data_IF_004448316259
#
_entry.id   IF_004448316259
#
_cell.length_a   1.000
_cell.length_b   1.000
_cell.length_c   1.000
_cell.angle_alpha   90.00
_cell.angle_beta   90.00
_cell.angle_gamma   90.00
#
_symmetry.space_group_name_H-M   'P 1'
#
loop_
_entity.id
_entity.type
_entity.pdbx_description
1 polymer ?
#
# COMPACT_ATOMS: atom_id res chain seq x y z
N UNK A 1 -3.37 37.89 1.05
CA UNK A 1 -3.54 37.34 -0.52
C UNK A 1 -2.99 35.98 -0.89
N UNK A 2 -4.34 35.60 -1.30
CA UNK A 2 -4.63 33.76 -1.66
C UNK A 2 -3.34 34.37 -3.01
N UNK A 3 -2.03 33.48 -2.74
CA UNK A 3 -1.23 33.85 -3.97
C UNK A 3 -1.36 33.02 -5.01
N UNK A 4 -1.78 33.83 -5.99
CA UNK A 4 -2.25 33.41 -7.27
C UNK A 4 -0.88 32.30 -8.15
N UNK A 5 -2.25 31.23 -7.79
CA UNK A 5 -1.65 30.37 -8.71
C UNK A 5 -1.67 30.16 -9.97
N UNK A 6 -1.03 30.64 -10.79
CA UNK A 6 -0.77 30.42 -12.16
C UNK A 6 -1.16 28.97 -12.82
N UNK A 7 -1.94 28.97 -14.01
CA UNK A 7 -2.43 27.75 -14.50
C UNK A 7 -1.06 27.06 -15.70
N UNK A 8 -0.80 26.12 -15.12
CA UNK A 8 0.12 25.05 -16.30
C UNK A 8 -0.91 24.36 -16.66
N UNK A 9 -0.37 24.38 -18.09
CA UNK A 9 -1.23 23.83 -19.12
C UNK A 9 -0.33 22.42 -19.24
N UNK A 10 -1.29 21.13 -19.49
CA UNK A 10 -0.76 19.72 -19.48
C UNK A 10 0.41 19.26 -20.23
N UNK A 11 0.39 20.10 -21.43
CA UNK A 11 1.48 19.69 -22.48
C UNK A 11 3.24 20.20 -21.77
N UNK A 12 2.90 21.13 -21.09
CA UNK A 12 4.24 21.89 -20.57
C UNK A 12 4.26 20.75 -19.31
N UNK A 13 3.58 20.30 -18.63
CA UNK A 13 4.01 19.57 -17.66
C UNK A 13 4.60 18.53 -18.28
N UNK A 14 3.81 17.60 -19.72
CA UNK A 14 4.42 16.37 -20.23
C UNK A 14 5.60 16.99 -20.66
N UNK A 15 6.47 18.10 -21.22
CA UNK A 15 7.28 18.46 -21.57
C UNK A 15 8.52 18.76 -21.01
N UNK A 16 8.28 18.74 -19.42
CA UNK A 16 9.40 19.30 -18.59
C UNK A 16 10.23 17.46 -18.22
N UNK A 17 9.20 16.31 -18.37
CA UNK A 17 10.41 15.36 -18.13
C UNK A 17 10.57 14.89 -19.21
N UNK A 18 11.29 13.94 -18.85
CA UNK A 18 11.83 13.22 -20.35
C UNK A 18 11.58 11.64 -19.47
N UNK A 19 11.15 10.32 -20.72
CA UNK A 19 10.96 9.14 -20.48
C UNK A 19 11.98 8.53 -20.13
N UNK A 20 11.77 7.33 -19.51
CA UNK A 20 11.08 6.76 -18.68
C UNK A 20 10.49 7.99 -17.20
N UNK A 21 9.03 7.82 -16.98
CA UNK A 21 8.88 8.91 -16.07
C UNK A 21 7.19 8.01 -15.52
N UNK A 22 6.90 8.37 -14.14
CA UNK A 22 5.83 8.33 -13.36
C UNK A 22 5.54 9.33 -12.74
N UNK A 23 4.31 10.16 -13.11
CA UNK A 23 3.49 10.92 -12.15
C UNK A 23 2.61 10.82 -11.13
N UNK A 24 2.29 10.83 -9.65
CA UNK A 24 1.61 11.27 -8.86
C UNK A 24 0.38 11.80 -8.41
N UNK A 25 -0.65 12.16 -8.72
CA UNK A 25 -1.58 13.01 -8.69
C UNK A 25 -2.53 12.71 -7.25
N UNK A 26 -1.91 13.16 -5.92
CA UNK A 26 -2.66 13.18 -4.85
C UNK A 26 -3.43 14.44 -4.56
N UNK A 27 -4.43 14.69 -5.62
CA UNK A 27 -5.61 15.62 -5.14
C UNK A 27 -6.49 15.55 -5.89
N UNK A 28 -7.79 16.56 -5.38
CA UNK A 28 -9.05 16.30 -5.43
C UNK A 28 -9.05 16.43 -7.32
N UNK A 29 -10.37 15.82 -7.92
CA UNK A 29 -10.49 14.98 -9.59
C UNK A 29 -8.66 15.24 -9.63
N UNK A 30 -8.38 14.39 -9.72
CA UNK A 30 -6.64 13.53 -9.95
C UNK A 30 -7.32 12.71 -11.41
N UNK A 31 -8.34 12.17 -11.95
CA UNK A 31 -8.55 11.02 -12.65
C UNK A 31 -8.28 12.37 -13.98
N UNK A 32 -8.98 13.74 -13.84
CA UNK A 32 -8.93 14.63 -14.88
C UNK A 32 -7.58 14.62 -15.62
N UNK A 33 -6.68 14.84 -15.00
CA UNK A 33 -5.09 14.94 -15.47
C UNK A 33 -4.80 13.41 -15.99
N UNK A 34 -5.37 12.31 -15.54
CA UNK A 34 -5.10 11.09 -16.45
C UNK A 34 -6.18 11.35 -17.89
N UNK A 35 -7.15 11.37 -17.98
CA UNK A 35 -8.14 11.90 -18.85
C UNK A 35 -7.03 12.94 -19.95
N UNK A 36 -6.52 13.84 -19.40
CA UNK A 36 -5.64 15.14 -20.38
C UNK A 36 -4.38 14.42 -20.30
N UNK A 37 -4.03 13.42 -20.29
CA UNK A 37 -2.62 12.59 -20.68
C UNK A 37 -3.11 11.83 -21.99
N UNK A 38 -3.87 11.41 -21.47
CA UNK A 38 -4.96 10.79 -22.73
C UNK A 38 -4.70 11.56 -24.03
N UNK A 39 -5.14 12.80 -23.91
CA UNK A 39 -6.03 13.79 -24.93
C UNK A 39 -5.06 13.89 -25.47
N UNK A 40 -3.59 14.36 -24.91
CA UNK A 40 -2.50 14.96 -25.37
C UNK A 40 -1.77 13.77 -25.88
N UNK A 41 -2.36 12.74 -26.14
CA UNK A 41 -1.24 11.57 -26.94
C UNK A 41 -0.68 10.92 -26.37
N UNK A 42 -0.06 10.60 -25.19
CA UNK A 42 1.23 10.56 -24.29
C UNK A 42 0.80 8.58 -24.52
N UNK A 43 -0.36 8.34 -24.65
CA UNK A 43 -0.42 6.62 -24.43
C UNK A 43 -0.63 6.59 -26.02
N UNK A 44 -0.41 6.69 -27.04
CA UNK A 44 -0.45 5.93 -28.48
C UNK A 44 1.02 6.18 -29.21
N UNK A 45 0.49 4.93 -29.78
CA UNK A 45 2.15 4.86 -30.87
C UNK A 45 2.33 5.98 -31.55
N UNK A 46 3.47 6.62 -32.46
CA UNK A 46 3.33 7.20 -33.93
C UNK A 46 2.29 6.98 -35.08
N UNK A 47 2.00 5.21 -35.19
CA UNK A 47 0.90 5.64 -35.94
C UNK A 47 -0.40 5.72 -35.00
N UNK A 48 -1.04 6.28 -34.27
CA UNK A 48 -2.19 6.50 -34.10
C UNK A 48 -3.01 5.58 -33.15
N UNK A 49 -2.52 4.47 -33.09
CA UNK A 49 -2.77 3.09 -32.48
C UNK A 49 -2.34 3.45 -30.63
N UNK A 50 -3.68 3.13 -29.84
CA UNK A 50 -3.50 2.58 -28.19
C UNK A 50 -1.96 1.77 -28.36
N UNK A 51 -1.13 2.69 -27.61
CA UNK A 51 0.32 1.59 -27.45
C UNK A 51 -0.24 0.70 -26.53
N UNK A 52 -0.65 -0.94 -26.74
CA UNK A 52 -1.77 -1.25 -25.99
C UNK A 52 -0.24 -2.09 -25.39
N UNK A 53 1.24 -2.05 -26.01
CA UNK A 53 2.37 -2.45 -25.79
C UNK A 53 3.15 -1.60 -24.57
N UNK A 54 3.04 -2.08 -23.86
CA UNK A 54 4.38 -1.20 -22.71
C UNK A 54 5.97 -1.27 -22.95
N UNK A 55 5.93 -2.48 -23.67
CA UNK A 55 7.13 -3.05 -24.37
C UNK A 55 7.56 -2.33 -25.35
N UNK A 56 7.01 -1.54 -25.85
CA UNK A 56 7.63 -0.67 -27.04
C UNK A 56 8.37 0.30 -26.33
N UNK A 57 9.37 0.14 -26.40
CA UNK A 57 10.40 1.84 -25.57
C UNK A 57 10.17 3.04 -26.15
N UNK A 58 8.93 3.42 -26.87
CA UNK A 58 8.48 5.11 -26.50
C UNK A 58 7.65 5.41 -25.47
N UNK A 59 6.76 4.57 -24.81
CA UNK A 59 6.00 5.09 -23.97
C UNK A 59 5.88 4.46 -22.55
N UNK A 60 6.90 4.58 -22.22
CA UNK A 60 7.77 4.27 -20.65
C UNK A 60 6.98 5.90 -19.90
N UNK A 61 5.91 5.95 -19.69
CA UNK A 61 4.85 7.04 -18.84
C UNK A 61 3.73 6.34 -17.44
N UNK A 62 4.18 6.59 -16.26
CA UNK A 62 2.97 5.58 -15.65
C UNK A 62 2.74 7.26 -14.98
N UNK A 63 1.28 6.60 -14.69
CA UNK A 63 0.29 7.36 -13.65
C UNK A 63 -0.51 7.02 -12.30
N UNK A 64 -0.16 7.56 -11.55
CA UNK A 64 -1.07 7.09 -10.18
C UNK A 64 -1.98 8.45 -9.70
N UNK A 65 -3.44 8.37 -9.44
CA UNK A 65 -3.99 9.01 -8.90
C UNK A 65 -5.25 8.78 -8.31
N UNK A 66 -5.04 9.86 -7.11
CA UNK A 66 -6.26 9.40 -5.69
C UNK A 66 -7.52 9.02 -6.01
N UNK A 67 -8.01 9.75 -7.06
CA UNK A 67 -9.41 9.80 -7.57
C UNK A 67 -9.69 9.74 -8.53
N UNK A 68 -10.81 9.72 -8.79
CA UNK A 68 -11.60 9.22 -9.85
C UNK A 68 -12.26 10.84 -10.83
N UNK A 69 -11.99 11.57 -11.97
CA UNK A 69 -12.20 12.89 -12.59
C UNK A 69 -13.18 13.33 -12.05
N UNK A 70 -14.34 12.62 -11.29
CA UNK A 70 -15.60 13.99 -10.46
C UNK A 70 -15.38 13.49 -9.50
N UNK A 71 -14.31 12.74 -8.68
CA UNK A 71 -14.39 12.22 -7.46
C UNK A 71 -13.41 13.42 -5.93
N UNK A 72 -13.40 13.70 -5.38
CA UNK A 72 -12.52 14.76 -4.41
C UNK A 72 -12.28 14.04 -3.08
N UNK A 73 -11.07 14.36 -2.90
CA UNK A 73 -10.52 13.49 -1.71
C UNK A 73 -10.88 13.61 -0.45
N UNK A 74 -10.96 12.49 0.62
CA UNK A 74 -11.77 12.81 1.57
C UNK A 74 -11.24 13.65 2.46
N UNK A 75 -12.28 14.36 3.40
CA UNK A 75 -12.03 14.88 4.19
C UNK A 75 -11.93 13.71 5.76
N UNK A 76 -10.79 12.75 6.36
CA UNK A 76 -10.71 12.03 6.97
C UNK A 76 -10.29 12.44 8.55
N UNK A 77 -10.60 13.40 9.05
CA UNK A 77 -9.90 13.99 10.25
C UNK A 77 -8.56 13.90 10.81
N UNK A 78 -8.20 14.51 11.95
CA UNK A 78 -6.70 14.19 12.23
C UNK A 78 -6.21 13.37 12.30
N UNK A 79 -6.80 11.97 12.55
CA UNK A 79 -5.90 10.79 12.72
C UNK A 79 -5.36 10.05 11.27
N UNK A 80 -6.46 10.02 10.26
CA UNK A 80 -6.21 9.97 9.16
C UNK A 80 -5.27 10.63 7.97
N UNK A 81 -4.12 10.29 7.17
CA UNK A 81 -3.56 11.47 6.39
C UNK A 81 -4.37 12.19 5.83
N UNK A 82 -4.26 13.29 5.16
CA UNK A 82 -5.14 13.99 4.03
C UNK A 82 -4.70 13.98 2.48
N UNK A 83 -3.43 12.90 2.45
CA UNK A 83 -3.09 13.12 0.91
C UNK A 83 -2.77 11.58 1.07
N UNK A 84 -3.84 10.26 1.33
CA UNK A 84 -3.81 9.22 1.30
C UNK A 84 -3.08 8.36 0.29
N UNK A 85 -2.94 9.16 -1.06
CA UNK A 85 -2.33 8.71 -1.94
C UNK A 85 -0.93 8.41 -1.40
N UNK A 86 -0.22 9.17 -0.76
CA UNK A 86 1.03 9.71 -1.20
C UNK A 86 1.64 9.08 -0.04
N UNK A 87 0.53 9.17 0.94
CA UNK A 87 0.69 8.21 2.40
C UNK A 87 1.31 7.21 2.10
N UNK A 88 0.17 6.48 1.40
CA UNK A 88 0.46 4.58 1.11
C UNK A 88 1.71 4.79 0.54
N UNK A 89 2.53 5.25 -0.24
CA UNK A 89 3.15 5.19 -1.91
C UNK A 89 4.52 5.28 -0.42
N UNK A 90 4.36 6.32 0.64
CA UNK A 90 5.64 6.30 1.43
C UNK A 90 5.64 5.85 2.48
N UNK A 91 4.74 5.14 3.11
CA UNK A 91 4.71 4.92 4.69
C UNK A 91 3.50 3.58 4.35
N UNK A 92 3.48 2.72 3.60
CA UNK A 92 2.60 1.77 3.86
C UNK A 92 1.75 1.13 5.13
N UNK A 93 2.89 0.54 5.71
CA UNK A 93 3.09 0.21 7.10
C UNK A 93 1.92 1.33 8.33
N UNK A 94 2.45 2.23 8.48
CA UNK A 94 2.03 3.44 9.12
C UNK A 94 0.64 3.79 8.34
N UNK A 95 0.37 3.44 7.31
CA UNK A 95 -0.87 4.04 7.33
C UNK A 95 -2.00 2.64 7.10
N UNK A 96 -1.54 1.72 6.93
CA UNK A 96 -2.48 0.53 7.57
C UNK A 96 -2.54 0.41 8.85
N UNK A 97 -1.91 0.61 9.68
CA UNK A 97 -1.99 0.69 11.06
C UNK A 97 -3.07 1.99 11.73
N UNK A 98 -2.85 3.50 10.69
CA UNK A 98 -3.59 4.28 10.55
C UNK A 98 -5.19 3.99 11.07
N UNK A 99 -5.16 3.22 9.47
CA UNK A 99 -6.72 2.74 9.34
C UNK A 99 -7.14 1.28 10.76
N UNK A 100 -6.04 0.72 10.70
CA UNK A 100 -6.81 -0.40 11.46
C UNK A 100 -6.88 0.38 13.13
N UNK A 101 -6.25 1.35 13.47
CA UNK A 101 -6.61 1.96 14.96
C UNK A 101 -7.79 2.98 14.79
N UNK A 102 -8.32 3.31 13.75
CA UNK A 102 -9.57 4.15 13.19
C UNK A 102 -10.77 3.29 12.78
N UNK A 103 -10.28 1.72 13.30
CA UNK A 103 -11.98 1.09 12.95
C UNK A 103 -12.18 0.99 11.56
N UNK A 104 -11.00 1.00 10.64
CA UNK A 104 -12.03 0.79 9.36
C UNK A 104 -11.61 -0.74 8.60
N UNK A 105 -11.21 -1.59 9.01
CA UNK A 105 -11.27 -2.79 9.19
C UNK A 105 -12.15 -3.72 9.77
N UNK A 106 -12.93 -2.55 10.72
CA UNK A 106 -14.18 -3.27 11.28
C UNK A 106 -13.86 -3.22 12.51
N UNK A 107 -16.09 -3.55 12.84
CA UNK A 107 -15.93 -2.84 14.44
C UNK A 107 -15.26 -4.02 15.88
N UNK A 108 -14.54 -5.34 15.38
CA UNK A 108 -13.81 -5.48 16.80
C UNK A 108 -12.65 -5.60 16.54
N UNK A 109 -11.68 -4.38 15.53
CA UNK A 109 -10.26 -4.44 15.55
C UNK A 109 -10.32 -2.70 16.40
N UNK A 110 -10.57 -2.38 16.99
CA UNK A 110 -10.51 -1.10 17.82
C UNK A 110 -11.20 -1.90 19.37
N UNK A 111 -12.65 -2.51 19.70
CA UNK A 111 -12.77 -2.91 20.63
C UNK A 111 -12.01 -4.09 21.29
N UNK A 112 -11.06 -4.88 20.24
CA UNK A 112 -10.19 -6.09 21.05
C UNK A 112 -8.91 -5.32 21.04
N UNK A 113 -8.23 -3.68 20.43
CA UNK A 113 -6.92 -3.61 20.68
C UNK A 113 -7.22 -2.49 21.93
N UNK A 114 -8.86 -2.03 22.35
CA UNK A 114 -8.83 -1.26 23.57
C UNK A 114 -8.27 0.19 23.49
N UNK A 115 -8.61 0.65 21.71
CA UNK A 115 -8.48 1.75 21.49
C UNK A 115 -9.17 2.79 21.62
N UNK A 116 -9.73 3.66 22.78
CA UNK A 116 -10.40 4.78 22.72
C UNK A 116 -10.42 6.72 21.74
N UNK A 117 -11.17 6.58 21.61
CA UNK A 117 -10.98 7.72 20.40
C UNK A 117 -10.08 8.62 20.89
N UNK A 118 -9.65 8.86 22.15
CA UNK A 118 -8.87 10.50 22.64
C UNK A 118 -7.10 9.49 22.57
N UNK A 119 -7.37 8.58 22.72
CA UNK A 119 -5.98 7.66 22.88
C UNK A 119 -5.34 7.36 21.17
N UNK A 120 -5.70 7.48 20.11
CA UNK A 120 -5.73 6.71 19.27
C UNK A 120 -3.84 7.16 18.21
N UNK A 121 -3.88 8.56 18.82
CA UNK A 121 -3.20 8.98 17.93
C UNK A 121 -1.47 8.77 18.79
N UNK A 122 -1.37 8.97 20.24
CA UNK A 122 -0.55 8.28 21.28
C UNK A 122 -0.68 7.00 21.09
N UNK A 123 -1.55 6.23 21.12
CA UNK A 123 -1.17 4.64 21.17
C UNK A 123 -0.73 4.34 19.80
N UNK A 124 -0.57 5.03 18.96
CA UNK A 124 -0.47 4.82 17.11
C UNK A 124 1.36 5.15 17.22
N UNK A 125 1.42 5.63 17.49
CA UNK A 125 2.95 6.73 18.22
C UNK A 125 3.76 6.42 19.17
N UNK A 126 3.12 5.25 20.24
CA UNK A 126 3.70 4.19 20.75
C UNK A 126 3.84 3.02 20.19
N UNK A 127 3.03 2.28 19.26
CA UNK A 127 3.02 1.67 18.08
C UNK A 127 4.14 1.40 17.03
N UNK A 128 4.08 2.19 16.39
CA UNK A 128 5.34 2.63 15.68
C UNK A 128 6.56 2.70 16.11
N UNK A 129 6.72 3.88 17.12
CA UNK A 129 8.24 3.79 18.26
C UNK A 129 8.30 2.41 18.16
N UNK A 130 7.39 1.24 19.04
CA UNK A 130 8.05 0.06 19.37
C UNK A 130 7.89 -0.62 18.53
N UNK A 131 7.72 -0.60 16.62
CA UNK A 131 7.50 -1.64 16.24
C UNK A 131 8.92 -0.99 15.27
N UNK A 132 9.97 0.10 15.98
CA UNK A 132 10.91 0.65 15.54
C UNK A 132 10.97 1.24 14.10
N UNK A 133 9.38 1.94 13.12
CA UNK A 133 10.13 2.65 12.90
C UNK A 133 11.10 3.80 12.46
N UNK A 134 11.49 4.55 13.37
CA UNK A 134 12.46 5.02 13.93
C UNK A 134 13.44 5.25 15.22
N UNK A 135 14.12 4.31 15.65
CA UNK A 135 15.46 5.13 16.45
C UNK A 135 16.25 5.36 16.11
N UNK A 136 16.18 7.18 16.32
CA UNK A 136 17.04 7.93 15.79
C UNK A 136 17.79 7.98 17.28
N UNK A 137 19.11 6.96 17.81
CA UNK A 137 19.93 7.49 18.68
C UNK A 137 20.94 8.77 18.77
N UNK A 138 20.37 9.38 19.70
CA UNK A 138 21.07 10.54 19.53
C UNK A 138 22.15 10.58 19.65
N UNK A 139 23.39 9.24 20.13
CA UNK A 139 23.92 9.24 20.60
C UNK A 139 24.89 7.69 19.47
N UNK A 140 25.65 8.34 18.49
CA UNK A 140 26.93 7.36 17.74
C UNK A 140 26.60 7.45 16.47
N UNK A 141 27.86 6.88 15.41
CA UNK A 141 27.24 7.12 13.89
C UNK A 141 26.17 5.96 13.42
N UNK A 142 24.92 6.80 13.47
CA UNK A 142 24.06 6.53 12.46
C UNK A 142 24.00 4.87 11.83
N UNK A 143 22.97 3.92 12.61
CA UNK A 143 22.75 2.78 11.56
C UNK A 143 21.07 2.73 12.36
N UNK A 144 20.17 3.19 11.39
CA UNK A 144 18.76 3.25 11.73
C UNK A 144 18.43 1.69 11.90
N UNK A 145 18.40 1.27 12.50
CA UNK A 145 17.59 -0.21 12.33
C UNK A 145 16.38 -0.50 12.36
N UNK A 146 15.54 -0.67 11.54
CA UNK A 146 14.12 -1.21 11.96
C UNK A 146 14.27 -2.02 13.12
N UNK A 147 12.48 -2.88 13.49
CA UNK A 147 12.67 -3.73 14.21
C UNK A 147 12.57 -4.94 13.51
N UNK A 148 12.89 -6.17 14.53
CA UNK A 148 12.92 -7.46 13.46
C UNK A 148 11.33 -7.19 12.90
N UNK A 149 10.47 -7.02 13.76
CA UNK A 149 8.98 -7.41 13.94
C UNK A 149 8.60 -6.35 12.47
N UNK A 150 9.26 -4.88 12.27
CA UNK A 150 8.95 -4.30 11.22
C UNK A 150 9.12 -4.53 9.98
N UNK A 151 10.81 -5.20 10.01
CA UNK A 151 11.09 -5.85 8.59
C UNK A 151 10.06 -7.18 8.26
N UNK A 152 9.95 -7.61 9.20
CA UNK A 152 8.77 -9.04 9.30
C UNK A 152 7.38 -8.54 8.39
N UNK A 153 6.82 -7.51 9.18
CA UNK A 153 5.92 -7.15 8.55
C UNK A 153 5.63 -6.30 7.10
N UNK A 154 6.91 -6.01 6.85
CA UNK A 154 6.80 -5.26 5.55
C UNK A 154 6.97 -6.29 4.57
N UNK A 155 7.87 -7.76 5.05
CA UNK A 155 8.27 -8.83 4.45
C UNK A 155 6.84 -9.46 3.67
N UNK A 156 5.60 -9.52 4.69
CA UNK A 156 4.18 -10.09 5.21
C UNK A 156 3.96 -9.38 3.88
N UNK A 157 3.50 -8.20 4.20
CA UNK A 157 2.95 -7.06 3.20
C UNK A 157 3.38 -7.02 1.54
N UNK A 158 4.79 -7.03 1.42
CA UNK A 158 5.49 -7.66 0.31
C UNK A 158 4.58 -8.83 -0.63
N UNK A 159 5.07 -10.18 0.35
CA UNK A 159 4.41 -11.37 -0.06
C UNK A 159 3.13 -11.07 -0.47
N UNK A 160 2.07 -11.01 0.04
CA UNK A 160 0.74 -10.34 -0.08
C UNK A 160 0.35 -9.61 -1.22
N UNK A 161 0.87 -8.41 -1.33
CA UNK A 161 0.86 -7.24 -2.44
C UNK A 161 1.31 -8.04 -3.58
N UNK A 162 2.64 -8.72 -3.91
CA UNK A 162 2.60 -9.61 -4.77
C UNK A 162 2.04 -10.45 -5.39
N UNK A 163 1.54 -11.32 -4.51
CA UNK A 163 0.61 -12.52 -4.59
C UNK A 163 -0.73 -11.68 -5.48
N UNK A 164 -1.32 -10.78 -4.82
CA UNK A 164 -2.54 -10.04 -4.97
C UNK A 164 -2.34 -9.54 -6.66
N UNK A 165 -1.10 -9.01 -7.11
CA UNK A 165 -0.82 -8.49 -8.63
C UNK A 165 -0.50 -9.88 -9.41
N UNK A 166 0.06 -10.86 -8.54
CA UNK A 166 -0.01 -12.31 -10.09
C UNK A 166 -1.60 -12.72 -9.94
N UNK A 167 -1.89 -12.87 -9.04
CA UNK A 167 -3.19 -13.42 -9.29
C UNK A 167 -4.19 -12.40 -10.12
N UNK A 168 -4.26 -11.16 -9.73
CA UNK A 168 -5.18 -10.43 -10.68
C UNK A 168 -4.55 -10.05 -11.98
N UNK A 169 -3.42 -9.83 -12.00
CA UNK A 169 -3.10 -8.75 -13.70
C UNK A 169 -2.67 -9.94 -14.31
N UNK A 170 -2.29 -9.76 -15.64
CA UNK A 170 -1.89 -9.93 -16.78
C UNK A 170 -0.24 -10.46 -16.47
N UNK A 171 -0.40 -11.71 -17.24
CA UNK A 171 1.40 -12.16 -16.92
C UNK A 171 2.47 -10.88 -17.60
N UNK A 172 2.35 -10.04 -19.03
CA UNK A 172 2.80 -9.05 -18.91
C UNK A 172 2.59 -7.63 -18.25
N UNK A 173 1.82 -7.18 -17.45
CA UNK A 173 1.60 -6.27 -16.82
C UNK A 173 2.22 -6.74 -15.18
N UNK A 174 2.20 -8.12 -14.70
CA UNK A 174 2.81 -8.34 -14.04
C UNK A 174 4.59 -8.15 -14.06
N UNK A 175 4.84 -8.66 -15.01
CA UNK A 175 6.22 -8.44 -15.32
C UNK A 175 6.80 -7.04 -15.49
N UNK A 176 6.04 -6.15 -16.26
CA UNK A 176 6.52 -4.93 -16.61
C UNK A 176 5.95 -4.25 -15.21
N UNK A 177 5.51 -4.13 -14.19
CA UNK A 177 4.93 -3.46 -13.42
C UNK A 177 6.41 -4.08 -11.71
N UNK A 178 5.85 -5.21 -11.49
CA UNK A 178 6.16 -5.80 -10.51
C UNK A 178 7.37 -6.54 -10.78
N UNK A 179 8.60 -7.00 -11.87
CA UNK A 179 9.48 -7.47 -12.12
C UNK A 179 10.73 -6.82 -12.29
N UNK A 180 10.30 -5.84 -13.57
CA UNK A 180 11.40 -4.85 -14.24
C UNK A 180 12.15 -3.81 -13.49
N UNK A 181 11.48 -2.98 -12.39
CA UNK A 181 12.16 -1.93 -11.83
C UNK A 181 11.82 -2.09 -10.29
N UNK A 182 12.69 -2.35 -9.63
CA UNK A 182 12.60 -2.60 -8.13
C UNK A 182 11.97 -1.54 -7.33
N UNK A 183 11.77 0.07 -7.59
CA UNK A 183 11.25 1.19 -7.14
C UNK A 183 9.60 1.29 -7.86
N UNK A 184 9.65 0.63 -9.25
CA UNK A 184 8.33 0.77 -9.72
C UNK A 184 7.57 -0.49 -8.99
N UNK A 185 8.11 -1.20 -9.01
CA UNK A 185 7.54 -2.42 -8.35
C UNK A 185 7.32 -1.95 -6.66
N UNK A 186 7.99 -1.30 -5.93
CA UNK A 186 7.80 -0.88 -4.64
C UNK A 186 6.09 0.08 -5.11
N UNK A 187 6.40 1.01 -6.08
CA UNK A 187 5.55 2.30 -5.83
C UNK A 187 4.28 1.29 -6.13
N UNK A 188 4.09 -0.05 -7.36
CA UNK A 188 2.91 -0.73 -7.60
C UNK A 188 2.16 -1.28 -6.42
N UNK A 189 3.49 -2.01 -5.74
CA UNK A 189 2.75 -2.93 -4.48
C UNK A 189 2.02 -1.76 -3.47
N UNK A 190 2.75 -0.62 -3.20
CA UNK A 190 1.93 0.57 -2.11
C UNK A 190 0.63 1.25 -2.74
N UNK A 191 0.68 0.82 -4.29
CA UNK A 191 -0.30 1.29 -4.94
C UNK A 191 -1.57 0.48 -4.61
N UNK A 192 -1.44 -0.82 -4.66
CA UNK A 192 -2.56 -1.64 -4.33
C UNK A 192 -3.22 -1.51 -3.06
N UNK A 193 -2.18 -1.41 -1.97
CA UNK A 193 -2.84 -0.65 -0.47
C UNK A 193 -3.31 0.66 -0.85
N UNK A 194 -3.11 1.48 -1.57
CA UNK A 194 -3.64 2.98 -2.05
C UNK A 194 -5.04 2.53 -2.59
N UNK A 195 -5.36 1.38 -3.45
CA UNK A 195 -6.54 1.26 -3.87
C UNK A 195 -7.52 0.45 -2.50
N UNK A 196 -7.12 -0.33 -1.65
CA UNK A 196 -7.73 -1.10 -1.01
C UNK A 196 -8.24 0.44 0.51
N UNK A 197 -6.95 1.07 0.35
CA UNK A 197 -7.41 1.83 1.42
C UNK A 197 -8.38 3.34 1.26
N UNK A 198 -8.54 3.78 -0.18
CA UNK A 198 -9.01 4.69 -0.71
C UNK A 198 -10.79 3.90 -0.97
N UNK A 199 -10.95 2.78 -1.74
CA UNK A 199 -12.24 2.34 -1.42
C UNK A 199 -12.52 1.84 -0.11
N UNK A 200 -12.35 1.68 0.63
CA UNK A 200 -12.71 1.68 2.16
C UNK A 200 -13.42 3.35 2.81
N UNK A 201 -13.04 4.56 2.04
CA UNK A 201 -13.28 5.78 2.59
C UNK A 201 -14.21 6.02 0.93
N UNK A 202 -14.67 5.18 0.06
CA UNK A 202 -15.49 5.85 -0.92
C UNK A 202 -14.66 6.36 -2.23
N UNK A 203 -13.83 6.12 -2.04
CA UNK A 203 -13.14 6.71 -3.67
C UNK A 203 -12.10 5.76 -4.47
N UNK A 204 -12.29 5.82 -6.20
CA UNK A 204 -11.88 5.20 -6.95
C UNK A 204 -10.07 5.60 -7.39
N UNK A 205 -9.57 5.03 -6.87
CA UNK A 205 -8.13 5.42 -7.32
C UNK A 205 -8.18 4.89 -9.02
N UNK A 206 -7.32 5.75 -9.50
CA UNK A 206 -6.96 5.69 -11.26
C UNK A 206 -5.26 5.47 -11.39
N UNK A 207 -4.99 4.43 -12.51
CA UNK A 207 -3.61 4.51 -12.78
C UNK A 207 -3.77 4.39 -14.20
N UNK A 208 -2.67 4.54 -14.68
CA UNK A 208 -2.04 4.06 -15.93
C UNK A 208 -0.84 3.67 -16.34
N UNK A 209 -0.51 2.35 -16.44
CA UNK A 209 -1.77 1.43 -17.19
C UNK A 209 -2.39 1.06 -16.30
N UNK A 210 -3.69 1.10 -16.60
CA UNK A 210 -5.38 0.73 -16.26
C UNK A 210 -4.94 -0.72 -15.32
N UNK A 211 -4.71 -0.84 -14.14
CA UNK A 211 -4.91 -1.75 -13.20
C UNK A 211 -6.62 -1.81 -12.98
N UNK A 212 -6.97 -3.51 -12.83
CA UNK A 212 -8.14 -4.49 -12.40
C UNK A 212 -8.46 -3.50 -10.64
N UNK A 213 -9.38 -3.88 -10.40
CA UNK A 213 -9.66 -3.16 -8.82
C UNK A 213 -9.19 -4.86 -7.91
N UNK A 214 -8.34 -4.58 -7.00
CA UNK A 214 -7.89 -5.33 -6.24
C UNK A 214 -8.31 -5.09 -4.70
N UNK A 215 -9.30 -4.01 -4.84
CA UNK A 215 -9.56 -3.69 -3.35
C UNK A 215 -10.26 -4.54 -2.58
N UNK A 216 -11.00 -5.10 -3.14
CA UNK A 216 -11.79 -6.60 -2.52
C UNK A 216 -11.03 -8.09 -2.55
N UNK A 217 -9.68 -7.74 -3.06
CA UNK A 217 -8.71 -9.36 -2.83
C UNK A 217 -9.70 -10.09 -1.10
N UNK A 218 -9.74 -11.53 -1.30
CA UNK A 218 -9.48 -11.67 -0.35
C UNK A 218 -8.14 -12.06 0.84
N UNK A 219 -6.92 -11.88 0.13
CA UNK A 219 -5.57 -11.58 0.53
C UNK A 219 -5.42 -10.15 1.75
N UNK A 220 -6.22 -9.15 1.41
CA UNK A 220 -6.45 -8.44 2.36
C UNK A 220 -6.72 -8.17 3.73
N UNK A 221 -7.64 -9.57 3.55
CA UNK A 221 -8.74 -9.88 5.20
C UNK A 221 -7.04 -10.69 5.57
N UNK A 222 -6.31 -11.43 5.18
CA UNK A 222 -4.87 -12.27 6.02
C UNK A 222 -3.96 -10.88 6.17
N UNK A 223 -3.80 -9.95 5.13
CA UNK A 223 -3.47 -8.46 5.86
C UNK A 223 -3.35 -7.98 7.15
N UNK A 224 -4.82 -8.06 7.41
CA UNK A 224 -5.50 -6.98 8.41
C UNK A 224 -5.44 -8.05 9.44
N UNK A 225 -5.80 -9.31 9.58
CA UNK A 225 -5.47 -10.25 10.82
C UNK A 225 -4.20 -10.35 11.38
N UNK A 226 -3.34 -9.91 10.32
CA UNK A 226 -1.72 -10.30 10.44
C UNK A 226 -1.08 -8.97 11.74
N UNK A 227 -1.51 -7.90 11.00
CA UNK A 227 -1.75 -6.40 12.06
C UNK A 227 -1.97 -6.42 13.23
N UNK A 228 -3.28 -7.16 13.28
CA UNK A 228 -3.95 -7.04 14.42
C UNK A 228 -3.21 -8.40 15.29
N UNK A 229 -2.80 -8.95 14.91
CA UNK A 229 -1.88 -10.05 15.50
C UNK A 229 -0.47 -9.42 15.96
N UNK A 230 -0.19 -8.79 15.15
CA UNK A 230 1.40 -7.99 15.42
C UNK A 230 1.11 -6.60 16.66
N UNK A 231 0.24 -5.88 16.73
CA UNK A 231 -0.31 -4.96 18.00
C UNK A 231 -0.65 -5.98 18.85
N UNK A 232 -1.21 -6.77 18.89
CA UNK A 232 -1.86 -7.75 20.28
C UNK A 232 0.00 -8.00 20.97
N UNK A 233 0.47 -8.31 20.24
CA UNK A 233 2.10 -9.21 20.85
C UNK A 233 2.96 -8.09 21.29
N UNK A 234 2.49 -6.80 20.13
CA UNK A 234 3.60 -5.59 20.61
C UNK A 234 2.57 -5.15 22.29
N UNK A 235 1.20 -4.94 22.44
CA UNK A 235 0.84 -4.32 23.65
C UNK A 235 0.86 -5.52 24.38
N UNK A 236 0.74 -6.52 24.87
CA UNK A 236 1.06 -7.74 25.51
C UNK A 236 2.51 -7.62 26.08
N UNK A 237 3.89 -7.34 25.24
CA UNK A 237 4.58 -7.09 25.70
C UNK A 237 4.99 -5.82 26.90
N UNK A 238 4.13 -5.17 26.70
CA UNK A 238 4.05 -4.54 27.81
C UNK A 238 4.25 -5.29 29.71
N UNK A 239 5.83 -4.73 29.92
CA UNK A 239 6.17 -4.91 31.59
C UNK A 239 4.74 -4.98 32.55
N UNK A 240 3.32 -5.42 32.37
CA UNK A 240 2.75 -5.32 33.67
C UNK A 240 2.39 -7.22 33.92
N UNK A 241 2.41 -7.44 35.51
CA UNK A 241 2.43 -8.59 36.45
C UNK A 241 1.96 -9.97 36.05
N UNK A 242 0.97 -10.15 34.70
CA UNK A 242 0.40 -11.08 34.46
C UNK A 242 0.76 -11.94 33.20
N UNK A 243 1.62 -13.36 33.64
CA UNK A 243 1.06 -14.24 32.30
C UNK A 243 0.14 -14.45 32.16
N UNK A 244 0.01 -14.24 30.98
CA UNK A 244 -1.71 -15.02 30.53
C UNK A 244 -1.50 -15.87 29.46
N UNK A 245 -1.84 -16.62 29.58
CA UNK A 245 -1.81 -18.07 28.81
C UNK A 245 -2.16 -17.67 26.86
N UNK A 246 -2.74 -16.50 26.91
CA UNK A 246 -2.78 -15.77 25.45
C UNK A 246 -1.72 -15.36 25.19
N UNK A 247 -0.14 -15.05 26.02
CA UNK A 247 0.80 -14.57 25.51
C UNK A 247 1.64 -15.72 24.80
N UNK A 248 1.93 -16.72 25.27
CA UNK A 248 2.76 -18.02 25.17
C UNK A 248 1.61 -18.65 23.35
N UNK A 249 0.30 -18.41 23.33
CA UNK A 249 -0.64 -18.56 22.18
C UNK A 249 0.00 -17.53 21.56
N UNK A 250 -0.32 -16.07 21.59
CA UNK A 250 0.13 -15.27 20.53
C UNK A 250 1.51 -15.85 19.78
N UNK A 251 2.59 -15.71 21.12
CA UNK A 251 4.23 -16.17 20.16
C UNK A 251 3.82 -17.29 19.70
N UNK A 252 3.44 -18.08 19.97
CA UNK A 252 3.30 -19.55 19.37
C UNK A 252 2.54 -19.27 17.80
N UNK A 253 1.44 -18.82 17.50
CA UNK A 253 0.74 -18.29 16.67
C UNK A 253 1.90 -17.54 15.87
N UNK A 254 2.18 -16.11 16.41
CA UNK A 254 3.30 -15.88 15.41
C UNK A 254 4.57 -16.41 14.89
N UNK A 255 5.08 -17.39 15.51
CA UNK A 255 6.08 -18.06 14.96
C UNK A 255 5.35 -18.91 13.96
N UNK A 256 4.09 -19.82 14.53
CA UNK A 256 4.46 -20.64 12.98
C UNK A 256 3.30 -19.81 12.33
N UNK A 257 2.54 -18.74 11.83
CA UNK A 257 1.65 -18.48 10.79
C UNK A 257 2.54 -17.35 10.02
N UNK A 258 3.68 -16.76 10.51
CA UNK A 258 4.61 -15.82 10.04
C UNK A 258 6.06 -16.36 9.29
N UNK A 259 6.42 -17.06 9.93
CA UNK A 259 7.78 -17.60 9.52
C UNK A 259 7.40 -18.65 8.06
N UNK A 260 6.64 -19.50 8.20
CA UNK A 260 6.04 -20.49 7.09
C UNK A 260 5.02 -19.80 6.62
N UNK A 261 5.00 -18.76 6.63
CA UNK A 261 3.86 -17.89 4.84
C UNK A 261 5.43 -17.23 4.23
N UNK A 262 5.81 -17.31 4.66
CA UNK A 262 7.07 -16.66 3.95
C UNK A 262 7.43 -17.80 2.73
N UNK A 263 7.85 -18.95 3.43
CA UNK A 263 8.14 -19.89 3.29
C UNK A 263 7.24 -20.70 2.02
N UNK A 264 6.06 -20.75 1.83
CA UNK A 264 4.68 -21.59 1.29
C UNK A 264 4.52 -20.51 0.00
N UNK A 265 4.61 -19.36 0.00
CA UNK A 265 4.43 -18.53 -0.90
C UNK A 265 5.68 -18.22 -2.01
N UNK A 266 6.71 -18.27 -1.66
CA UNK A 266 7.58 -18.63 -2.28
C UNK A 266 8.71 -20.11 -2.40
N UNK A 267 7.90 -20.97 -2.58
CA UNK A 267 8.85 -21.90 -3.21
C UNK A 267 8.75 -21.81 -4.92
N UNK A 268 10.19 -20.91 -5.18
CA UNK A 268 10.87 -20.68 -6.62
C UNK A 268 10.46 -21.80 -7.60
N UNK A 269 10.66 -22.94 -7.20
CA UNK A 269 10.21 -24.33 -8.36
C UNK A 269 9.26 -25.04 -8.72
N UNK A 270 8.16 -24.66 -7.79
CA UNK A 270 6.77 -25.67 -7.61
C UNK A 270 5.28 -24.60 -7.98
N UNK A 271 5.31 -23.87 -8.44
CA UNK A 271 3.62 -23.49 -8.55
C UNK A 271 2.44 -24.03 -9.57
N UNK A 272 3.21 -25.18 -9.80
CA UNK A 272 2.53 -25.69 -11.04
C UNK A 272 1.75 -27.15 -10.24
N UNK A 273 2.01 -27.17 -9.05
CA UNK A 273 1.32 -28.51 -8.01
C UNK A 273 -0.42 -28.10 -7.74
N UNK A 274 -0.10 -26.91 -7.27
CA UNK A 274 -2.17 -26.42 -6.71
C UNK A 274 -2.76 -26.45 -7.30
N UNK A 275 -3.22 -27.39 -7.68
CA UNK A 275 -4.75 -27.26 -7.86
C UNK A 275 -5.75 -27.25 -6.96
N UNK A 276 -6.16 -26.51 -6.10
CA UNK A 276 -6.98 -26.56 -4.88
C UNK A 276 -8.52 -27.00 -5.66
N UNK A 277 -8.63 -28.19 -5.65
CA UNK A 277 -10.42 -28.48 -5.55
C UNK A 277 -11.08 -28.33 -4.10
N UNK A 278 -11.98 -26.98 -4.94
CA UNK A 278 -12.95 -27.01 -3.99
C UNK A 278 -14.10 -27.89 -3.81
N UNK A 279 -14.53 -28.58 -2.57
CA UNK A 279 -15.53 -29.62 -2.51
C UNK A 279 -17.03 -28.92 -2.68
N UNK A 280 -17.99 -29.09 -3.51
CA UNK A 280 -19.06 -28.45 -3.90
C UNK A 280 -19.53 -28.35 -2.21
#
# INVERSE_FOLDING_TARGET
ALDECSPIGIHKLIGWLAKPTIYIFDCDFAGSYVDSFHEAGVFFSDDGRPSHHPSSSSNSTYILASCGRHEQNPHLGPTLPSQLLTACLTAPLKTSLQFLCSGFYGPSSTCLLGLDSEDIQTKLELLLSRLGETTVSEDGPNEVRSSAEFRQLNSVFTSITNSIAWSTLSAESYETLFRKDVVLASLFRNYLLAQRLLSLVGITSVSTPKLPDCSQHPLWETWELVLESSILHVIQSEPSHIPSITRAAADEVWRLDLSGFGDLLFDEHDVKSLSVSLPV
#
